data_IF_627569250609
#
_entry.id   IF_627569250609
#
_cell.length_a   1.000
_cell.length_b   1.000
_cell.length_c   1.000
_cell.angle_alpha   90.00
_cell.angle_beta   90.00
_cell.angle_gamma   90.00
#
_symmetry.space_group_name_H-M   'P 1'
#
loop_
_entity.id
_entity.type
_entity.pdbx_description
1 polymer ?
#
# COMPACT_ATOMS: atom_id res chain seq x y z
N UNK A 1 -22.94 -1.37 -5.68
CA UNK A 1 -23.57 -1.88 -4.13
C UNK A 1 -23.13 -0.50 -2.99
N UNK A 2 -22.10 -0.29 -2.88
CA UNK A 2 -21.99 0.73 -1.94
C UNK A 2 -22.47 2.58 -1.74
N UNK A 3 -22.60 2.94 -2.60
CA UNK A 3 -23.76 3.77 -3.05
C UNK A 3 -25.32 3.38 -2.39
N UNK A 4 -26.02 2.34 -3.03
CA UNK A 4 -27.23 1.73 -2.96
C UNK A 4 -27.54 1.59 -1.49
N UNK A 5 -26.36 0.90 -0.76
CA UNK A 5 -27.02 0.71 0.85
C UNK A 5 -26.59 2.07 1.73
N UNK A 6 -25.53 3.20 1.04
CA UNK A 6 -25.81 4.05 2.06
C UNK A 6 -26.57 5.19 2.48
N UNK A 7 -27.20 5.29 3.39
CA UNK A 7 -28.26 6.39 3.56
C UNK A 7 -28.23 8.14 2.72
N UNK A 8 -29.15 8.72 2.56
CA UNK A 8 -29.43 9.77 1.92
C UNK A 8 -28.25 10.65 2.63
N UNK A 9 -27.31 11.74 2.23
CA UNK A 9 -26.56 12.34 3.02
C UNK A 9 -25.29 11.55 3.78
N UNK A 10 -25.33 10.32 3.53
CA UNK A 10 -24.14 9.81 3.86
C UNK A 10 -23.22 9.82 2.83
N UNK A 11 -21.77 9.64 3.65
CA UNK A 11 -20.63 9.79 3.17
C UNK A 11 -19.80 8.17 3.04
N UNK A 12 -19.14 8.02 1.64
CA UNK A 12 -17.97 7.19 1.53
C UNK A 12 -16.62 8.11 1.56
N UNK A 13 -15.95 6.91 2.57
CA UNK A 13 -14.18 7.16 2.13
C UNK A 13 -13.99 5.99 1.75
N UNK A 14 -13.13 6.34 0.43
CA UNK A 14 -12.39 5.13 0.04
C UNK A 14 -10.41 5.37 -0.03
N UNK A 15 -10.08 4.46 0.51
CA UNK A 15 -8.60 4.19 0.63
C UNK A 15 -7.79 3.20 -0.15
N UNK A 16 -7.07 3.53 -1.15
CA UNK A 16 -6.78 3.16 -2.40
C UNK A 16 -4.71 2.94 -2.28
N UNK A 17 -3.90 2.22 -2.92
CA UNK A 17 -2.58 2.67 -2.98
C UNK A 17 -2.68 3.78 -3.97
N UNK A 18 -1.99 4.82 -3.91
CA UNK A 18 -1.66 5.90 -4.80
C UNK A 18 -0.70 6.10 -5.87
N UNK A 19 -1.61 5.26 -7.24
CA UNK A 19 -0.68 5.29 -8.59
C UNK A 19 -0.09 6.48 -9.14
N UNK A 20 -0.75 7.36 -8.74
CA UNK A 20 0.01 8.32 -9.60
C UNK A 20 1.12 9.11 -8.57
N UNK A 21 1.33 8.70 -7.64
CA UNK A 21 2.45 9.37 -6.29
C UNK A 21 3.46 8.26 -6.85
N UNK A 22 3.32 7.03 -6.91
CA UNK A 22 3.92 5.80 -7.20
C UNK A 22 4.38 6.03 -9.07
N UNK A 23 3.45 6.04 -9.96
CA UNK A 23 4.39 6.63 -10.74
C UNK A 23 5.45 7.64 -11.23
N UNK A 24 5.05 8.60 -10.02
CA UNK A 24 6.09 9.78 -10.15
C UNK A 24 7.05 9.78 -10.09
N UNK A 25 6.70 8.57 -8.72
CA UNK A 25 8.26 8.46 -8.24
C UNK A 25 8.86 7.14 -9.00
N UNK A 26 8.29 6.87 -9.67
CA UNK A 26 9.03 5.51 -10.87
C UNK A 26 9.93 6.52 -12.32
N UNK A 27 8.86 7.45 -12.51
CA UNK A 27 9.79 8.47 -13.52
C UNK A 27 10.96 9.15 -12.56
N UNK A 28 10.46 9.59 -11.29
CA UNK A 28 11.79 10.32 -11.04
C UNK A 28 12.96 9.69 -10.48
N UNK A 29 13.25 8.56 -10.23
CA UNK A 29 14.09 7.26 -9.61
C UNK A 29 14.43 6.74 -10.85
N UNK A 30 13.74 6.74 -11.91
CA UNK A 30 14.50 5.79 -12.99
C UNK A 30 15.72 6.93 -13.65
N UNK A 31 15.10 8.17 -13.99
CA UNK A 31 15.81 9.17 -14.32
C UNK A 31 17.02 9.20 -13.51
N UNK A 32 17.30 9.24 -12.25
CA UNK A 32 18.14 9.01 -11.43
C UNK A 32 19.31 8.36 -11.42
N UNK A 33 18.48 7.23 -11.38
CA UNK A 33 19.49 5.89 -12.16
C UNK A 33 19.93 5.53 -12.82
N UNK A 34 19.07 6.22 -13.96
CA UNK A 34 20.26 6.00 -15.57
C UNK A 34 21.19 7.07 -15.15
N UNK A 35 21.21 7.91 -14.23
CA UNK A 35 22.73 9.15 -13.91
C UNK A 35 23.73 8.15 -13.18
N UNK A 36 23.33 7.01 -12.81
CA UNK A 36 23.94 6.06 -11.89
C UNK A 36 24.18 5.75 -10.42
N UNK A 37 23.35 7.15 -9.75
CA UNK A 37 23.72 7.14 -8.39
C UNK A 37 22.52 6.26 -7.95
N UNK A 38 22.98 5.40 -6.94
CA UNK A 38 23.00 3.97 -6.09
C UNK A 38 22.24 4.24 -5.09
N UNK A 39 21.90 5.07 -4.37
CA UNK A 39 20.78 5.44 -3.48
C UNK A 39 19.31 5.55 -4.15
N UNK A 40 19.26 5.96 -5.47
CA UNK A 40 18.25 6.21 -6.60
C UNK A 40 17.99 4.66 -7.32
N UNK A 41 19.16 4.07 -7.61
CA UNK A 41 18.47 2.42 -8.07
C UNK A 41 17.89 1.87 -7.05
N UNK A 42 18.09 1.83 -5.81
CA UNK A 42 17.52 1.26 -4.78
C UNK A 42 16.27 1.54 -4.27
N UNK A 43 15.98 3.10 -4.81
CA UNK A 43 14.68 3.56 -4.38
C UNK A 43 13.98 3.18 -5.47
N UNK A 44 14.26 2.99 -7.13
CA UNK A 44 13.62 2.49 -7.97
C UNK A 44 13.25 1.30 -7.96
N UNK A 45 13.99 0.21 -7.38
CA UNK A 45 13.35 -0.97 -6.90
C UNK A 45 12.36 -1.16 -5.95
N UNK A 46 12.36 -0.80 -4.97
CA UNK A 46 11.03 0.01 -3.92
C UNK A 46 9.74 -0.15 -4.79
N UNK A 47 10.53 1.43 -5.90
CA UNK A 47 8.89 1.80 -6.42
C UNK A 47 8.11 0.51 -7.23
N UNK A 48 9.30 -0.38 -8.15
CA UNK A 48 8.81 -1.28 -9.02
C UNK A 48 8.17 -2.56 -7.98
N UNK A 49 8.64 -2.74 -7.05
CA UNK A 49 7.92 -3.89 -6.04
C UNK A 49 6.04 -3.01 -5.44
N UNK A 50 6.34 -1.83 -5.13
CA UNK A 50 4.94 -0.85 -4.52
C UNK A 50 4.44 -0.96 -5.80
N UNK A 51 4.58 -0.62 -7.15
CA UNK A 51 3.41 -0.76 -7.75
C UNK A 51 2.83 -2.03 -8.42
N UNK A 52 3.73 -3.11 -8.63
CA UNK A 52 3.85 -4.36 -9.06
C UNK A 52 2.82 -5.23 -8.19
N UNK A 53 4.04 -5.59 -6.61
CA UNK A 53 3.34 -6.68 -6.41
C UNK A 53 2.15 -6.22 -5.40
N UNK A 54 1.67 -5.15 -5.39
CA UNK A 54 -0.45 -5.02 -4.92
C UNK A 54 -1.46 -5.52 -6.06
N UNK A 55 -0.46 -6.09 -7.44
CA UNK A 55 -0.90 -6.64 -8.35
C UNK A 55 -0.77 -8.12 -8.70
N UNK A 56 0.27 -8.04 -9.03
CA UNK A 56 0.59 -9.66 -9.58
C UNK A 56 0.66 -10.52 -7.99
N UNK A 57 1.21 -10.32 -6.91
CA UNK A 57 1.58 -11.70 -6.24
C UNK A 57 0.29 -12.42 -6.05
N UNK A 58 0.68 -13.93 -5.60
CA UNK A 58 -0.08 -14.68 -5.76
C UNK A 58 -0.07 -15.06 -4.17
N UNK A 59 0.37 -14.49 -3.13
CA UNK A 59 0.10 -15.39 -1.45
C UNK A 59 0.36 -13.68 -0.55
N UNK A 60 0.07 -14.38 0.48
CA UNK A 60 0.47 -12.75 1.41
C UNK A 60 1.21 -12.13 1.91
N UNK A 61 1.59 -10.91 2.07
CA UNK A 61 2.82 -10.46 2.01
C UNK A 61 3.56 -10.01 0.63
N UNK A 62 3.00 -11.23 -0.16
CA UNK A 62 3.94 -10.86 -1.13
C UNK A 62 5.67 -10.85 -1.38
N UNK A 63 5.80 -10.26 -2.32
CA UNK A 63 7.74 -10.53 -2.53
C UNK A 63 8.19 -8.73 -1.35
N UNK A 64 6.86 -8.00 -1.45
CA UNK A 64 7.14 -7.01 -0.25
C UNK A 64 7.67 -7.43 1.07
N UNK A 65 7.07 -8.03 1.43
CA UNK A 65 7.70 -9.21 2.84
C UNK A 65 8.97 -9.82 2.66
N UNK A 66 9.46 -10.13 1.68
CA UNK A 66 10.74 -10.79 1.35
C UNK A 66 11.56 -9.44 1.90
N UNK A 67 11.12 -8.56 1.02
CA UNK A 67 12.27 -6.94 0.31
C UNK A 67 12.41 -6.80 2.13
N UNK A 68 11.21 -6.89 3.01
CA UNK A 68 11.46 -6.40 4.92
C UNK A 68 12.14 -7.27 5.62
N UNK A 69 12.31 -8.66 4.98
CA UNK A 69 12.92 -9.72 5.46
C UNK A 69 14.78 -9.80 5.87
N UNK A 70 15.32 -8.73 4.59
CA UNK A 70 16.59 -8.55 4.38
C UNK A 70 17.14 -8.17 5.72
N UNK A 71 18.32 -8.63 6.18
CA UNK A 71 19.56 -8.45 7.01
C UNK A 71 19.76 -6.51 7.22
N UNK A 72 19.50 -5.82 6.01
CA UNK A 72 20.20 -4.66 5.07
C UNK A 72 18.86 -4.52 4.25
N UNK A 73 18.04 -3.48 4.50
CA UNK A 73 16.35 -3.04 4.23
C UNK A 73 17.66 -2.29 3.36
N UNK A 74 17.70 -1.90 1.85
CA UNK A 74 17.73 -1.28 1.05
C UNK A 74 16.72 0.24 0.78
N UNK A 75 17.34 1.51 0.69
CA UNK A 75 16.54 2.07 0.87
C UNK A 75 15.61 2.24 2.38
N UNK A 76 15.74 1.57 3.49
CA UNK A 76 14.63 1.53 4.74
C UNK A 76 14.16 3.18 4.81
N UNK A 77 14.94 4.01 4.90
CA UNK A 77 14.11 4.60 5.25
C UNK A 77 13.26 5.67 4.70
N UNK A 78 13.01 5.93 3.06
CA UNK A 78 12.30 5.72 1.79
C UNK A 78 11.13 4.78 2.14
N UNK A 79 11.24 3.47 2.45
CA UNK A 79 10.17 2.35 2.41
C UNK A 79 9.66 2.68 3.85
N UNK A 80 10.37 2.91 4.97
CA UNK A 80 9.35 4.09 6.11
C UNK A 80 8.63 5.21 5.74
N UNK A 81 9.02 5.80 5.52
CA UNK A 81 8.29 7.11 4.53
C UNK A 81 7.42 6.53 3.73
N UNK A 82 7.49 5.79 2.95
CA UNK A 82 6.62 4.82 2.06
C UNK A 82 5.01 4.68 2.41
N UNK A 83 5.61 3.52 3.33
CA UNK A 83 4.55 2.68 3.78
C UNK A 83 3.97 2.70 4.86
N UNK A 84 5.05 3.72 6.09
CA UNK A 84 4.26 4.17 7.13
C UNK A 84 4.38 3.23 8.50
N UNK A 85 3.19 3.05 8.76
CA UNK A 85 3.06 2.58 10.44
C UNK A 85 3.17 1.11 9.99
N UNK A 86 2.69 0.44 8.78
CA UNK A 86 2.58 -1.16 8.58
C UNK A 86 4.06 -1.36 9.08
N UNK A 87 5.11 -0.89 8.21
CA UNK A 87 6.41 -1.65 7.62
C UNK A 87 7.17 -1.37 9.18
N UNK A 88 6.88 -0.59 10.00
CA UNK A 88 7.68 -0.41 11.56
C UNK A 88 7.11 -1.40 12.32
N UNK A 89 5.87 -2.25 12.76
CA UNK A 89 5.25 -2.96 12.69
C UNK A 89 6.06 -4.45 12.24
N UNK A 90 5.65 -4.23 10.97
CA UNK A 90 6.57 -5.73 10.96
C UNK A 90 7.97 -5.89 11.32
N UNK A 91 8.62 -4.52 10.60
CA UNK A 91 9.99 -5.07 10.99
C UNK A 91 10.01 -5.00 12.76
N UNK A 92 9.29 -4.94 13.39
CA UNK A 92 9.96 -4.57 15.27
C UNK A 92 9.46 -6.02 15.44
N UNK A 93 8.86 -6.41 14.48
CA UNK A 93 8.36 -8.12 14.82
C UNK A 93 9.50 -9.26 14.33
N UNK A 94 10.45 -8.66 13.57
CA UNK A 94 11.37 -9.42 12.60
C UNK A 94 12.59 -9.05 12.95
N UNK A 95 12.56 -7.99 13.70
CA UNK A 95 13.91 -7.62 14.62
C UNK A 95 13.50 -8.72 15.93
N UNK A 96 12.71 -8.64 16.61
CA UNK A 96 12.45 -9.46 17.75
C UNK A 96 12.50 -10.40 17.84
N UNK A 97 12.13 -10.81 16.43
CA UNK A 97 12.32 -12.84 16.31
C UNK A 97 14.07 -13.38 15.64
N UNK A 98 14.47 -12.55 15.07
CA UNK A 98 15.69 -12.62 14.62
C UNK A 98 16.60 -12.41 16.03
N UNK A 99 16.45 -11.50 17.26
CA UNK A 99 16.93 -12.29 18.29
C UNK A 99 16.88 -13.75 19.39
N UNK A 100 15.60 -13.93 18.95
CA UNK A 100 15.21 -15.26 19.39
C UNK A 100 15.94 -16.56 18.61
N UNK A 101 16.27 -16.42 17.45
CA UNK A 101 16.68 -17.61 16.72
C UNK A 101 17.87 -17.51 16.17
N UNK A 102 18.45 -19.20 17.21
CA UNK A 102 19.91 -19.43 16.38
C UNK A 102 19.49 -19.55 14.83
N UNK A 103 20.80 -19.41 13.94
CA UNK A 103 21.26 -19.23 12.96
C UNK A 103 20.79 -20.60 11.94
N UNK A 104 19.24 -20.48 11.96
CA UNK A 104 19.02 -21.08 10.43
C UNK A 104 18.89 -20.16 9.39
N UNK A 105 19.03 -20.58 8.19
CA UNK A 105 19.19 -20.28 6.98
C UNK A 105 18.07 -19.03 6.72
N UNK A 106 18.17 -17.78 6.25
CA UNK A 106 17.17 -17.54 5.32
C UNK A 106 16.55 -18.47 4.65
N UNK A 107 15.49 -18.80 5.03
CA UNK A 107 14.09 -19.48 3.48
C UNK A 107 14.12 -18.57 2.39
N UNK A 108 15.20 -17.99 1.89
CA UNK A 108 14.61 -17.97 0.84
C UNK A 108 13.16 -18.24 -0.02
N UNK A 109 12.51 -17.78 -0.10
CA UNK A 109 10.93 -17.98 -0.97
C UNK A 109 11.35 -18.08 -2.40
N UNK A 110 11.37 -19.52 -2.30
CA UNK A 110 11.87 -19.96 -3.56
C UNK A 110 10.85 -19.53 -4.70
N UNK A 111 11.41 -18.95 -5.43
CA UNK A 111 10.50 -18.39 -6.46
C UNK A 111 9.89 -19.66 -7.24
N UNK A 112 10.67 -20.62 -7.01
CA UNK A 112 9.68 -21.77 -7.22
C UNK A 112 9.30 -22.85 -6.61
N UNK A 113 8.40 -22.53 -5.72
CA UNK A 113 7.31 -23.25 -4.95
C UNK A 113 6.36 -23.05 -6.06
N UNK A 114 6.04 -24.48 -7.06
CA UNK A 114 4.81 -24.14 -7.74
C UNK A 114 3.45 -24.26 -6.76
N UNK A 115 2.78 -23.14 -6.78
CA UNK A 115 1.94 -22.48 -6.18
C UNK A 115 0.94 -23.54 -6.98
N UNK A 116 -0.19 -23.93 -6.26
CA UNK A 116 -1.03 -24.92 -7.16
C UNK A 116 -2.21 -23.99 -7.37
N UNK A 117 -3.12 -24.18 -8.20
CA UNK A 117 -3.94 -23.07 -9.48
C UNK A 117 -4.98 -22.95 -7.94
N UNK A 118 -5.06 -24.05 -7.06
CA UNK A 118 -6.48 -23.63 -6.15
C UNK A 118 -5.89 -22.79 -4.75
N UNK A 119 -4.43 -22.99 -5.08
CA UNK A 119 -4.14 -22.03 -3.65
C UNK A 119 -3.94 -20.30 -4.40
N UNK A 120 -3.61 -20.35 -5.66
CA UNK A 120 -3.82 -19.16 -6.15
C UNK A 120 -5.00 -18.12 -6.45
N UNK A 121 -6.15 -19.57 -6.73
CA UNK A 121 -7.74 -18.91 -6.79
C UNK A 121 -8.22 -18.54 -5.33
N UNK A 122 -7.38 -19.14 -4.66
CA UNK A 122 -7.96 -18.85 -2.80
C UNK A 122 -7.23 -17.43 -2.53
N UNK A 123 -5.74 -17.10 -2.76
CA UNK A 123 -5.74 -16.19 -2.67
C UNK A 123 -6.11 -14.82 -3.72
N UNK A 124 -6.59 -15.00 -4.82
CA UNK A 124 -6.71 -14.31 -5.74
C UNK A 124 -8.34 -13.70 -5.55
N UNK A 125 -8.81 -14.43 -4.54
CA UNK A 125 -10.52 -14.49 -4.22
C UNK A 125 -10.40 -13.65 -3.12
N UNK A 126 -9.10 -13.67 -2.10
CA UNK A 126 -9.36 -13.49 -0.51
C UNK A 126 -9.87 -11.77 -0.43
N UNK A 127 -9.78 -10.80 -1.36
CA UNK A 127 -9.36 -9.75 -1.39
C UNK A 127 -8.37 -9.08 -0.64
N UNK A 128 -7.54 -9.56 -0.35
CA UNK A 128 -6.28 -9.17 -0.28
C UNK A 128 -5.22 -8.09 -1.41
N UNK A 129 -5.63 -8.89 -3.12
CA UNK A 129 -4.93 -8.33 -3.97
C UNK A 129 -5.77 -7.16 -4.36
N UNK A 130 -4.65 -5.90 -4.89
CA UNK A 130 -5.28 -4.85 -5.47
C UNK A 130 -5.78 -5.51 -7.09
N UNK A 131 -6.89 -5.64 -7.94
CA UNK A 131 -7.12 -6.30 -8.75
C UNK A 131 -6.91 -5.03 -10.00
N UNK A 132 -7.10 -3.86 -9.42
CA UNK A 132 -6.78 -2.71 -9.91
C UNK A 132 -5.75 -1.65 -9.38
N UNK A 133 -5.30 -0.31 -9.93
CA UNK A 133 -4.43 0.97 -9.35
C UNK A 133 -5.31 2.00 -9.48
N UNK A 134 -5.40 3.20 -8.69
CA UNK A 134 -6.51 3.97 -9.47
C UNK A 134 -5.30 5.30 -8.79
N UNK A 135 -5.30 6.48 -9.49
CA UNK A 135 -5.06 7.75 -9.29
C UNK A 135 -6.46 8.58 -8.92
N UNK A 136 -6.51 9.84 -8.84
CA UNK A 136 -7.13 10.68 -8.07
C UNK A 136 -8.57 10.79 -9.39
N UNK A 137 -7.94 10.78 -10.89
CA UNK A 137 -9.04 11.22 -11.92
C UNK A 137 -9.47 9.85 -12.12
N UNK A 138 -8.73 8.33 -12.58
CA UNK A 138 -9.97 7.41 -12.52
C UNK A 138 -11.12 6.34 -11.17
N UNK A 139 -10.19 6.80 -10.19
CA UNK A 139 -10.90 6.93 -8.81
C UNK A 139 -12.47 7.63 -8.64
N UNK A 140 -11.91 9.37 -8.54
CA UNK A 140 -13.09 9.90 -8.86
C UNK A 140 -13.96 9.98 -10.15
N UNK A 141 -13.68 9.46 -11.05
CA UNK A 141 -14.41 9.17 -12.37
C UNK A 141 -15.58 7.88 -11.89
N UNK A 142 -14.51 6.91 -11.50
CA UNK A 142 -15.75 5.64 -11.13
C UNK A 142 -16.48 5.96 -9.70
N UNK A 143 -16.55 7.05 -9.13
CA UNK A 143 -17.31 7.30 -7.91
C UNK A 143 -18.11 8.42 -8.83
N UNK A 144 -18.06 8.89 -9.29
CA UNK A 144 -18.95 9.49 -10.08
C UNK A 144 -19.93 8.68 -10.60
N UNK A 145 -19.46 7.92 -11.32
CA UNK A 145 -20.43 6.87 -12.27
C UNK A 145 -21.00 5.82 -11.74
N UNK A 146 -20.77 6.01 -10.03
CA UNK A 146 -21.60 5.21 -9.32
C UNK A 146 -22.69 5.80 -8.81
N UNK A 147 -22.61 7.38 -8.57
CA UNK A 147 -24.01 7.95 -8.63
C UNK A 147 -23.76 9.01 -7.17
N UNK A 148 -22.12 9.31 -6.95
CA UNK A 148 -21.79 9.85 -5.62
C UNK A 148 -21.43 11.18 -5.97
N UNK A 149 -21.41 12.72 -5.22
CA UNK A 149 -21.55 13.83 -5.32
C UNK A 149 -20.28 14.41 -4.58
N UNK A 150 -20.05 14.96 -5.16
CA UNK A 150 -18.90 16.24 -3.95
C UNK A 150 -17.88 15.50 -4.08
N UNK A 151 -17.23 14.72 -4.82
CA UNK A 151 -15.86 13.69 -5.40
C UNK A 151 -14.55 14.19 -4.85
N UNK A 152 -14.17 14.24 -3.89
CA UNK A 152 -12.76 14.76 -3.74
C UNK A 152 -11.61 14.13 -3.02
N UNK A 153 -10.45 14.65 -3.38
CA UNK A 153 -9.58 13.93 -2.46
C UNK A 153 -9.39 14.45 -0.96
N UNK A 154 -9.09 13.77 -0.52
CA UNK A 154 -8.81 14.44 1.41
C UNK A 154 -7.09 13.77 1.72
N UNK A 155 -6.62 14.70 2.85
CA UNK A 155 -5.98 14.24 3.75
C UNK A 155 -6.09 13.57 4.75
N UNK A 156 -5.52 12.33 5.05
CA UNK A 156 -5.51 11.47 6.05
C UNK A 156 -6.47 11.50 7.21
N UNK A 157 -6.57 12.60 7.88
CA UNK A 157 -6.72 13.55 9.26
C UNK A 157 -8.24 14.37 8.77
N UNK A 158 -8.22 14.61 7.38
CA UNK A 158 -9.31 15.31 6.84
C UNK A 158 -10.72 14.77 5.95
N UNK A 159 -11.72 14.68 7.27
CA UNK A 159 -12.93 14.44 6.30
C UNK A 159 -14.17 14.97 6.82
N UNK A 160 -15.21 15.06 5.78
CA UNK A 160 -16.46 15.33 6.22
C UNK A 160 -17.57 14.22 6.92
N UNK A 161 -16.70 13.14 7.51
CA UNK A 161 -17.48 12.44 8.42
C UNK A 161 -17.31 12.81 9.44
N UNK A 162 -18.07 13.69 10.77
CA UNK A 162 -17.92 13.73 12.01
C UNK A 162 -17.02 13.48 12.77
N UNK A 163 -16.36 13.87 13.95
CA UNK A 163 -15.36 12.98 14.77
C UNK A 163 -14.31 12.09 14.08
N UNK A 164 -14.16 11.99 12.24
CA UNK A 164 -13.19 11.17 11.73
C UNK A 164 -12.33 10.66 12.69
N UNK A 165 -11.28 11.59 12.97
CA UNK A 165 -10.34 11.17 13.81
C UNK A 165 -10.04 10.38 14.79
N UNK A 166 -11.21 10.61 15.72
CA UNK A 166 -11.46 9.78 16.81
C UNK A 166 -11.60 8.23 16.27
N UNK A 167 -11.53 8.16 15.58
CA UNK A 167 -11.62 6.39 14.97
C UNK A 167 -10.33 5.68 14.91
N UNK A 168 -9.13 6.86 14.21
CA UNK A 168 -7.69 5.96 14.30
C UNK A 168 -7.68 5.01 13.03
N UNK A 169 -8.17 5.55 12.05
CA UNK A 169 -8.61 4.40 10.63
C UNK A 169 -7.38 4.96 9.90
N UNK A 170 -7.22 6.42 9.58
CA UNK A 170 -6.07 6.70 8.72
C UNK A 170 -4.54 7.23 8.96
N UNK A 171 -5.20 7.14 10.50
CA UNK A 171 -3.92 8.30 11.21
C UNK A 171 -3.40 7.16 12.70
N UNK A 172 -1.92 7.53 13.09
CA UNK A 172 -2.09 6.96 14.44
C UNK A 172 -2.48 7.94 15.48
N UNK A 173 -2.25 7.79 16.85
CA UNK A 173 -2.75 8.00 17.81
C UNK A 173 -1.57 9.93 17.96
N UNK A 174 -0.74 9.78 17.85
CA UNK A 174 -0.25 10.79 17.47
C UNK A 174 -0.15 11.69 16.77
N UNK A 175 -1.36 11.70 15.57
CA UNK A 175 -1.62 12.04 14.28
C UNK A 175 -1.29 11.70 13.35
N UNK A 176 -0.11 11.42 13.09
CA UNK A 176 1.25 10.86 12.02
C UNK A 176 -0.26 9.86 11.19
N UNK A 177 0.49 9.99 9.30
CA UNK A 177 -0.23 9.57 9.18
C UNK A 177 -0.14 7.67 8.88
N UNK A 178 -1.13 6.67 9.29
CA UNK A 178 -0.93 5.32 8.88
C UNK A 178 -0.18 4.89 7.81
N UNK A 179 -0.85 5.16 6.93
CA UNK A 179 0.08 5.17 5.20
C UNK A 179 -0.04 6.03 4.01
N UNK A 180 1.46 6.69 4.01
CA UNK A 180 1.77 7.67 3.76
C UNK A 180 1.45 7.50 1.73
N UNK A 181 1.19 5.95 1.88
CA UNK A 181 1.53 5.77 0.14
C UNK A 181 0.38 5.84 -0.21
N UNK A 182 -1.31 6.26 1.01
CA UNK A 182 -2.52 5.66 0.19
C UNK A 182 -3.19 7.64 -0.22
N UNK A 183 -3.74 6.72 -1.67
CA UNK A 183 -4.87 7.99 -2.07
C UNK A 183 -6.12 7.90 -1.11
N UNK A 184 -6.32 9.19 -0.52
CA UNK A 184 -7.67 9.27 0.04
C UNK A 184 -8.43 9.84 -0.33
N UNK A 185 -9.97 9.64 -1.24
CA UNK A 185 -11.00 10.27 -1.51
C UNK A 185 -12.59 9.79 -1.20
N UNK A 186 -13.35 10.94 -0.66
CA UNK A 186 -14.33 10.66 -0.86
C UNK A 186 -15.43 11.27 -1.80
N UNK A 187 -16.92 10.92 -1.25
CA UNK A 187 -18.38 10.78 -1.88
C UNK A 187 -19.31 11.18 -0.79
N UNK A 188 -20.31 11.84 -1.44
CA UNK A 188 -21.45 12.25 -0.82
C UNK A 188 -22.64 11.55 -1.30
N UNK A 189 -23.49 10.65 -0.90
CA UNK A 189 -24.93 10.09 -1.49
C UNK A 189 -25.99 11.35 -1.05
#
# INVERSE_FOLDING_TARGET
ECFRILKPGGIIRVVVPDLEQIARWYLKMFEKSMQGVKDAQERYEWIMLELFDQMVRNVSGGEMLNYWKQDTIPAEDFVIERVGSEVKNVLNKIRQNAGAATATTPQTYNKNIALDPYQIGRFRLSGEIHQWMYDRYSLGKLLKQAGFREVRVCRADESMIANFNSYLLDIEPDGSVRKPDSLFMEGGR
#
